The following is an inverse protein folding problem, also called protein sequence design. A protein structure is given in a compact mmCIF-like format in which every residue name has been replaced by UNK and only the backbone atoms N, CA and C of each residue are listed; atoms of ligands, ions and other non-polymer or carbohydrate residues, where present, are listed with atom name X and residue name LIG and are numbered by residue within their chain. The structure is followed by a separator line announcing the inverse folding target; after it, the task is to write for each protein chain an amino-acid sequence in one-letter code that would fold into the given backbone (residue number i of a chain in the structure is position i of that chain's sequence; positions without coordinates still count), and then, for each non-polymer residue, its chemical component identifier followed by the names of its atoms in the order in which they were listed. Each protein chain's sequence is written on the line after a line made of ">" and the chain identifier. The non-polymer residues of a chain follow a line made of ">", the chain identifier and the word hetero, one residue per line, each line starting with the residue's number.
data_IF_278918416225
#
_entry.id   IF_278918416225
#
_cell.length_a   1.000
_cell.length_b   1.000
_cell.length_c   1.000
_cell.angle_alpha   90.00
_cell.angle_beta   90.00
_cell.angle_gamma   90.00
#
_symmetry.space_group_name_H-M   'P 1'
#
loop_
_entity.id
_entity.type
_entity.pdbx_description
1 polymer ?
#
# COMPACT_ATOMS: atom_id res chain seq x y z
N UNK A 1 20.35 52.10 47.77
CA UNK A 1 19.13 51.61 47.84
C UNK A 1 19.16 50.48 46.52
N UNK A 2 19.83 48.97 46.69
CA UNK A 2 19.89 48.49 45.74
C UNK A 2 18.74 47.28 45.70
N UNK A 3 18.34 47.82 44.50
CA UNK A 3 17.12 46.79 43.66
C UNK A 3 17.18 45.35 43.15
N UNK A 4 17.14 44.03 43.57
CA UNK A 4 17.08 42.96 43.34
C UNK A 4 16.45 43.21 42.29
N UNK A 5 16.65 42.35 41.06
CA UNK A 5 16.12 42.03 40.01
C UNK A 5 15.94 40.74 40.28
N UNK A 6 14.77 39.94 40.56
CA UNK A 6 14.81 38.28 40.78
C UNK A 6 14.37 38.10 38.68
N UNK A 7 15.45 37.56 38.86
CA UNK A 7 15.63 36.47 37.48
C UNK A 7 14.36 35.41 37.18
N UNK A 8 13.47 35.19 36.99
CA UNK A 8 12.60 33.92 36.92
C UNK A 8 12.89 33.30 35.78
N UNK A 9 14.29 32.20 35.39
CA UNK A 9 13.90 31.44 35.26
C UNK A 9 13.70 30.51 34.99
N UNK A 10 12.76 30.45 33.81
CA UNK A 10 11.35 29.32 32.99
C UNK A 10 12.39 28.63 32.91
N UNK A 11 11.71 26.85 32.98
CA UNK A 11 12.57 26.13 32.21
C UNK A 11 11.93 25.89 30.67
N UNK A 12 12.75 26.29 29.85
CA UNK A 12 12.59 26.57 28.80
C UNK A 12 13.51 25.52 27.89
N UNK A 13 14.24 24.42 28.32
CA UNK A 13 15.33 23.99 27.62
C UNK A 13 14.73 22.65 27.60
N UNK A 14 13.67 22.46 28.42
CA UNK A 14 13.22 20.82 28.26
C UNK A 14 12.16 20.49 26.83
N UNK A 15 11.09 21.43 26.68
CA UNK A 15 10.78 21.49 25.34
C UNK A 15 10.76 21.13 24.34
N UNK A 16 12.54 21.96 23.80
CA UNK A 16 13.40 22.18 22.75
C UNK A 16 13.76 20.59 22.59
N UNK A 17 14.39 20.11 23.50
CA UNK A 17 14.79 18.55 23.56
C UNK A 17 13.19 17.25 22.95
N UNK A 18 12.15 17.38 24.00
CA UNK A 18 11.36 17.03 23.49
C UNK A 18 10.64 17.24 21.83
N UNK A 19 10.64 18.35 21.89
CA UNK A 19 10.07 18.84 20.25
C UNK A 19 11.14 18.10 18.91
N UNK A 20 12.83 18.28 19.68
CA UNK A 20 13.34 17.79 18.52
C UNK A 20 13.63 16.28 17.88
N UNK A 21 12.94 15.64 19.45
CA UNK A 21 12.54 14.05 19.39
C UNK A 21 11.44 13.51 18.75
N UNK A 22 10.54 14.27 18.65
CA UNK A 22 9.28 14.32 18.17
C UNK A 22 9.42 14.33 16.63
N UNK A 23 10.16 15.95 16.09
CA UNK A 23 10.23 15.38 14.87
C UNK A 23 11.16 14.75 14.05
N UNK A 24 11.87 14.33 14.85
CA UNK A 24 12.77 13.17 14.17
C UNK A 24 11.88 11.48 14.25
N UNK A 25 11.52 11.37 15.14
CA UNK A 25 10.55 10.19 14.85
C UNK A 25 9.25 10.45 14.03
N UNK A 26 8.92 11.26 14.10
CA UNK A 26 7.71 11.82 12.55
C UNK A 26 8.36 11.90 12.11
N UNK A 27 9.72 12.40 11.13
CA UNK A 27 10.43 12.14 9.99
C UNK A 27 11.00 10.62 9.55
N UNK A 28 11.29 10.10 10.71
CA UNK A 28 11.42 8.60 10.62
C UNK A 28 9.88 7.75 10.28
N UNK A 29 9.56 8.03 10.40
CA UNK A 29 7.71 7.26 10.60
C UNK A 29 7.12 7.96 8.84
N UNK A 30 7.68 9.09 8.72
CA UNK A 30 7.13 9.57 7.11
C UNK A 30 8.12 9.11 6.17
N UNK A 31 9.34 8.97 6.29
CA UNK A 31 10.14 8.35 5.43
C UNK A 31 10.52 7.02 5.65
N UNK A 32 9.79 6.04 6.10
CA UNK A 32 9.38 4.49 6.55
C UNK A 32 8.31 4.26 6.20
N UNK A 33 7.17 4.93 5.85
CA UNK A 33 5.59 4.78 5.91
C UNK A 33 4.99 4.47 7.17
N UNK A 34 5.68 4.32 8.48
CA UNK A 34 4.83 3.77 9.23
C UNK A 34 3.92 4.28 10.23
N UNK A 35 3.38 5.68 9.21
CA UNK A 35 2.26 6.52 10.16
C UNK A 35 1.05 5.55 9.70
N UNK A 36 1.04 4.81 9.22
CA UNK A 36 -0.22 4.10 8.87
C UNK A 36 -0.34 2.49 10.31
N UNK A 37 0.83 2.02 10.08
CA UNK A 37 0.53 1.55 11.70
C UNK A 37 0.77 1.61 13.24
N UNK A 38 1.25 3.26 12.97
CA UNK A 38 1.61 3.91 14.02
C UNK A 38 -0.26 4.50 14.27
N UNK A 39 -0.78 5.03 13.55
CA UNK A 39 -2.18 4.91 13.69
C UNK A 39 -3.04 3.97 14.38
N UNK A 40 -2.73 2.89 13.34
CA UNK A 40 -3.78 2.05 13.52
C UNK A 40 -3.37 1.45 14.94
N UNK A 41 -2.20 1.17 15.47
CA UNK A 41 -1.61 0.83 17.23
C UNK A 41 -2.34 1.82 18.14
N UNK A 42 -2.34 3.28 17.80
CA UNK A 42 -3.18 4.31 19.31
C UNK A 42 -4.67 3.89 18.41
N UNK A 43 -4.96 3.33 17.49
CA UNK A 43 -6.36 3.07 17.55
C UNK A 43 -6.74 1.82 18.10
N UNK A 44 -6.37 0.72 18.18
CA UNK A 44 -6.15 -0.68 18.75
C UNK A 44 -6.11 -0.02 20.58
N UNK A 45 -5.64 0.55 20.91
CA UNK A 45 -4.78 0.47 21.86
C UNK A 45 -6.25 1.24 22.87
N UNK A 46 -6.32 2.52 22.12
CA UNK A 46 -7.88 3.59 22.54
C UNK A 46 -8.91 2.68 22.51
N UNK A 47 -9.38 1.91 21.45
CA UNK A 47 -10.77 0.92 21.47
C UNK A 47 -11.09 0.51 22.42
N UNK A 48 -9.59 -0.42 23.17
CA UNK A 48 -9.60 -1.51 24.59
C UNK A 48 -9.78 -1.14 25.72
N UNK A 49 -8.72 0.96 25.76
CA UNK A 49 -8.97 1.38 26.85
C UNK A 49 -10.36 2.18 27.28
N UNK A 50 -10.95 2.60 25.79
CA UNK A 50 -11.72 3.68 26.32
C UNK A 50 -12.49 3.90 24.87
N UNK A 51 -13.54 2.22 24.46
CA UNK A 51 -14.05 2.15 23.54
C UNK A 51 -15.24 3.18 23.37
N UNK A 52 -15.69 3.58 24.43
CA UNK A 52 -17.12 4.87 24.00
C UNK A 52 -16.52 5.25 22.80
N UNK A 53 -15.45 6.62 23.49
CA UNK A 53 -14.75 7.63 23.04
C UNK A 53 -14.52 6.71 21.43
N UNK A 54 -13.58 6.48 21.09
CA UNK A 54 -13.17 5.90 20.33
C UNK A 54 -14.39 5.40 19.47
N UNK A 55 -15.01 4.85 19.49
CA UNK A 55 -16.10 4.49 18.53
C UNK A 55 -16.80 5.44 17.80
N UNK A 56 -16.97 6.56 19.06
CA UNK A 56 -17.66 7.87 18.96
C UNK A 56 -16.99 8.78 18.10
N UNK A 57 -16.21 9.09 17.76
CA UNK A 57 -14.52 9.32 17.50
C UNK A 57 -14.54 8.97 15.90
N UNK A 58 -14.52 7.49 15.73
CA UNK A 58 -14.92 7.19 14.46
C UNK A 58 -15.48 7.50 13.88
N UNK A 59 -17.08 7.47 14.64
CA UNK A 59 -17.94 7.21 13.69
C UNK A 59 -18.02 8.40 13.02
N UNK A 60 -17.70 9.79 13.73
CA UNK A 60 -18.17 11.23 13.10
C UNK A 60 -16.67 11.53 12.04
N UNK A 61 -15.15 10.37 11.72
CA UNK A 61 -14.38 11.14 10.87
C UNK A 61 -14.28 9.73 10.30
N UNK A 62 -15.30 8.78 10.16
CA UNK A 62 -15.52 8.03 9.53
C UNK A 62 -15.63 7.88 7.85
N UNK A 63 -16.72 9.11 7.53
CA UNK A 63 -17.15 9.36 6.04
C UNK A 63 -15.92 10.16 5.33
N UNK A 64 -15.31 11.43 5.89
CA UNK A 64 -14.19 12.21 5.15
C UNK A 64 -13.18 11.45 5.42
N UNK A 65 -12.81 10.44 5.96
CA UNK A 65 -11.55 9.41 5.97
C UNK A 65 -11.62 8.61 4.97
N UNK A 66 -12.73 7.79 4.72
CA UNK A 66 -13.04 6.44 3.89
C UNK A 66 -13.38 7.00 2.41
N UNK A 67 -14.38 8.33 2.73
CA UNK A 67 -14.62 8.65 1.45
C UNK A 67 -13.75 9.59 0.36
N UNK A 68 -13.25 11.04 1.59
CA UNK A 68 -12.48 12.32 1.06
C UNK A 68 -10.97 11.76 1.33
N UNK A 69 -10.27 11.22 2.00
CA UNK A 69 -8.94 11.06 3.23
C UNK A 69 -8.58 9.70 2.02
N UNK A 70 -9.24 8.98 1.16
CA UNK A 70 -8.48 7.47 0.83
C UNK A 70 -8.78 7.68 -0.57
N UNK A 71 -9.74 9.03 -1.37
CA UNK A 71 -9.51 9.16 -2.63
C UNK A 71 -8.20 9.71 -2.81
N UNK A 72 -7.60 10.41 -2.16
CA UNK A 72 -6.01 10.80 -1.84
C UNK A 72 -4.74 10.20 -2.01
N UNK A 73 -5.41 8.51 -1.16
CA UNK A 73 -4.44 7.36 -1.24
C UNK A 73 -4.43 6.49 -2.82
N UNK A 74 -5.49 6.06 -2.91
CA UNK A 74 -6.23 5.90 -4.25
C UNK A 74 -5.55 6.36 -5.38
N UNK A 75 -5.92 7.92 -5.39
CA UNK A 75 -4.75 8.86 -6.41
C UNK A 75 -3.44 7.97 -6.53
N UNK A 76 -2.79 8.43 -5.54
CA UNK A 76 -1.40 8.26 -5.50
C UNK A 76 -1.12 6.67 -6.21
N UNK A 77 -1.79 5.71 -5.70
CA UNK A 77 -1.69 4.10 -6.23
C UNK A 77 -1.83 4.24 -7.77
N UNK A 78 -2.63 5.21 -7.74
CA UNK A 78 -2.67 5.28 -9.57
C UNK A 78 -2.14 5.83 -10.62
N UNK A 79 -1.52 6.84 -10.13
CA UNK A 79 -0.74 7.78 -10.31
C UNK A 79 0.20 6.44 -10.87
N UNK A 80 0.99 6.04 -9.55
CA UNK A 80 2.41 4.90 -9.91
C UNK A 80 2.09 4.02 -10.87
N UNK A 81 0.42 3.59 -11.13
CA UNK A 81 0.38 2.33 -12.11
C UNK A 81 0.71 3.40 -13.24
N UNK A 82 -0.04 4.32 -13.03
CA UNK A 82 0.09 4.94 -14.73
C UNK A 82 1.29 5.42 -15.25
N UNK A 83 2.36 5.93 -14.40
CA UNK A 83 3.46 5.92 -14.76
C UNK A 83 4.62 4.56 -14.97
N UNK A 84 4.22 3.74 -14.42
CA UNK A 84 4.70 2.76 -15.01
C UNK A 84 4.43 2.27 -16.38
N UNK A 85 3.41 2.59 -16.17
CA UNK A 85 2.46 1.90 -18.14
C UNK A 85 2.61 2.76 -19.20
N UNK A 86 3.14 4.16 -18.72
CA UNK A 86 3.95 5.41 -19.45
C UNK A 86 5.15 4.58 -20.27
N UNK A 87 4.96 5.27 -21.33
CA UNK A 87 6.49 5.14 -22.44
C UNK A 87 8.13 5.12 -21.76
N UNK A 88 8.65 4.26 -21.28
CA UNK A 88 10.25 4.14 -20.62
C UNK A 88 9.34 3.32 -18.95
N UNK A 89 8.28 3.56 -18.71
CA UNK A 89 7.62 2.28 -17.38
C UNK A 89 8.25 1.16 -17.31
N UNK A 90 8.24 0.24 -16.25
CA UNK A 90 8.53 -1.25 -16.66
C UNK A 90 7.07 -1.85 -16.88
N UNK A 91 6.22 -1.65 -16.64
CA UNK A 91 4.87 -2.04 -17.21
C UNK A 91 4.87 -1.82 -18.87
N UNK A 92 5.47 -0.78 -19.11
CA UNK A 92 5.69 -0.54 -21.04
C UNK A 92 6.32 -1.96 -22.01
N UNK A 93 7.03 -2.60 -21.40
CA UNK A 93 7.55 -4.06 -21.54
C UNK A 93 7.39 -5.07 -21.34
N UNK A 94 5.88 -5.54 -21.93
CA UNK A 94 5.31 -6.81 -21.84
C UNK A 94 5.82 -7.97 -21.15
N UNK A 95 7.10 -8.15 -21.41
CA UNK A 95 8.09 -9.64 -21.26
C UNK A 95 8.54 -9.26 -19.58
N UNK A 96 8.56 -7.86 -19.12
CA UNK A 96 8.81 -7.70 -17.71
C UNK A 96 8.04 -7.70 -17.05
N UNK A 97 6.83 -7.41 -16.96
CA UNK A 97 5.13 -7.62 -16.20
C UNK A 97 4.63 -8.85 -16.53
N UNK A 98 4.57 -9.49 -17.12
CA UNK A 98 4.58 -10.79 -17.58
C UNK A 98 3.87 -11.62 -16.45
N UNK A 99 5.29 -11.79 -16.13
CA UNK A 99 5.26 -13.18 -14.90
C UNK A 99 4.53 -12.13 -13.31
N UNK A 100 5.10 -11.24 -13.08
CA UNK A 100 4.79 -10.58 -11.61
C UNK A 100 3.24 -10.24 -12.22
N UNK A 101 2.33 -10.26 -13.07
CA UNK A 101 0.81 -10.32 -13.37
C UNK A 101 0.77 -11.60 -13.22
N UNK A 102 0.89 -12.10 -13.51
CA UNK A 102 0.60 -13.98 -13.62
C UNK A 102 0.50 -14.41 -11.47
N UNK A 103 1.53 -13.75 -11.06
CA UNK A 103 1.97 -13.88 -10.00
C UNK A 103 0.73 -13.17 -8.95
N UNK A 104 0.32 -11.97 -9.17
CA UNK A 104 -0.74 -11.29 -8.63
C UNK A 104 -2.01 -11.70 -8.93
N UNK A 105 -2.36 -12.10 -10.62
CA UNK A 105 -3.56 -12.88 -10.30
C UNK A 105 -3.72 -14.39 -9.70
N UNK A 106 -2.63 -14.86 -9.95
CA UNK A 106 -2.57 -16.36 -8.91
C UNK A 106 -2.98 -16.26 -7.74
N UNK A 107 -2.02 -15.05 -7.37
CA UNK A 107 -2.48 -14.68 -5.17
C UNK A 107 -3.36 -14.94 -5.24
N UNK A 108 -3.99 -13.27 -5.95
CA UNK A 108 -5.75 -12.79 -5.38
C UNK A 108 -6.90 -13.95 -5.84
N UNK A 109 -6.56 -14.97 -7.04
CA UNK A 109 -7.39 -15.81 -7.27
C UNK A 109 -7.40 -17.26 -6.18
N UNK A 110 -5.91 -17.56 -5.84
CA UNK A 110 -5.32 -18.64 -4.69
C UNK A 110 -5.55 -18.17 -3.40
N UNK A 111 -6.07 -17.09 -2.70
CA UNK A 111 -6.46 -16.58 -1.49
C UNK A 111 -7.87 -15.82 -1.81
N UNK A 112 -8.56 -15.93 -2.67
CA UNK A 112 -9.76 -15.48 -2.86
C UNK A 112 -10.40 -17.00 -2.47
N UNK A 113 -9.81 -17.98 -3.42
CA UNK A 113 -10.58 -19.70 -3.52
C UNK A 113 -9.83 -19.94 -1.87
N UNK A 114 -9.05 -19.67 -0.93
CA UNK A 114 -9.01 -20.31 0.42
C UNK A 114 -10.02 -19.73 1.14
N UNK A 115 -10.15 -18.70 1.11
CA UNK A 115 -11.32 -17.65 1.91
C UNK A 115 -12.30 -18.16 1.86
N UNK A 116 -13.06 -18.76 0.53
CA UNK A 116 -13.92 -19.18 0.62
C UNK A 116 -14.36 -20.89 0.54
N UNK A 117 -13.52 -21.62 0.65
CA UNK A 117 -13.29 -22.62 1.01
C UNK A 117 -13.19 -23.01 2.52
N UNK A 118 -12.88 -21.62 3.31
CA UNK A 118 -12.59 -21.83 4.41
C UNK A 118 -13.84 -21.40 5.26
N UNK A 119 -15.11 -20.27 4.44
CA UNK A 119 -15.97 -20.01 4.91
C UNK A 119 -16.84 -20.78 4.97
N UNK A 120 -16.93 -21.57 3.54
CA UNK A 120 -18.01 -22.91 3.16
C UNK A 120 -18.27 -23.59 4.17
N UNK A 121 -16.87 -24.25 4.68
CA UNK A 121 -16.38 -25.07 5.72
C UNK A 121 -16.85 -24.48 7.22
N UNK A 122 -16.68 -23.17 7.25
CA UNK A 122 -17.70 -23.02 9.07
C UNK A 122 -18.88 -22.67 8.57
N UNK A 123 -19.78 -22.65 7.28
CA UNK A 123 -21.09 -22.15 6.98
C UNK A 123 -21.82 -20.95 7.71
N UNK A 124 -20.38 -20.05 6.98
CA UNK A 124 -20.48 -18.91 7.12
C UNK A 124 -20.41 -17.84 5.93
N UNK A 125 -22.37 -18.23 5.57
CA UNK A 125 -22.94 -17.53 4.37
C UNK A 125 -22.54 -16.04 3.86
N UNK A 126 -22.88 -15.29 5.27
CA UNK A 126 -22.57 -13.92 5.68
C UNK A 126 -21.19 -13.35 4.23
N UNK A 127 -20.30 -13.94 5.11
CA UNK A 127 -18.60 -13.79 4.95
C UNK A 127 -18.47 -13.82 3.27
N UNK A 128 -19.21 -15.00 2.28
CA UNK A 128 -19.18 -15.24 1.13
C UNK A 128 -19.16 -13.58 0.20
N UNK A 129 -19.65 -12.80 0.34
CA UNK A 129 -19.25 -11.63 -0.31
C UNK A 129 -18.18 -10.70 0.30
N UNK A 130 -17.76 -11.22 1.64
CA UNK A 130 -16.91 -10.40 1.78
C UNK A 130 -15.10 -10.56 1.36
N UNK A 131 -15.21 -11.77 0.66
CA UNK A 131 -14.17 -12.34 -0.48
C UNK A 131 -13.23 -11.15 -0.89
N UNK A 132 -13.45 -9.62 -1.62
CA UNK A 132 -12.31 -8.65 -1.61
C UNK A 132 -11.84 -8.01 -0.92
N UNK A 133 -11.85 -8.45 0.41
CA UNK A 133 -10.57 -8.38 1.63
C UNK A 133 -9.46 -8.65 1.53
N UNK A 134 -9.41 -9.88 0.82
CA UNK A 134 -8.01 -10.55 0.52
C UNK A 134 -7.57 -10.37 -0.68
N UNK A 135 -7.71 -9.01 -1.57
CA UNK A 135 -7.17 -8.87 -2.99
C UNK A 135 -6.34 -8.06 -2.47
N UNK A 136 -6.27 -6.90 -2.04
CA UNK A 136 -5.27 -5.97 -2.30
C UNK A 136 -4.11 -6.76 -1.55
N UNK A 137 -2.93 -5.88 -1.37
CA UNK A 137 -1.21 -5.70 -0.99
C UNK A 137 -0.80 -4.44 -0.87
N UNK A 138 -0.57 -4.47 0.23
CA UNK A 138 0.34 -3.20 0.88
C UNK A 138 1.55 -2.89 0.29
N UNK A 139 1.60 -2.05 -0.77
CA UNK A 139 3.08 -1.42 -1.44
C UNK A 139 4.16 -0.93 -0.60
N UNK A 140 3.04 0.23 0.17
CA UNK A 140 4.81 0.62 1.25
C UNK A 140 5.31 -0.80 2.04
N UNK A 141 5.00 -1.24 2.67
CA UNK A 141 5.20 -2.49 3.71
C UNK A 141 5.64 -3.52 2.75
N UNK A 142 5.16 -4.34 1.45
CA UNK A 142 6.01 -5.01 0.79
C UNK A 142 7.29 -4.48 0.45
N UNK A 143 6.99 -3.18 0.13
CA UNK A 143 8.45 -2.37 -0.40
C UNK A 143 9.66 -2.67 0.68
N UNK A 144 9.42 -2.19 1.67
CA UNK A 144 10.07 -1.92 2.89
C UNK A 144 10.67 -2.98 3.04
N UNK A 145 9.78 -4.40 3.40
CA UNK A 145 10.61 -5.43 4.14
C UNK A 145 11.31 -6.08 2.78
N UNK A 146 11.38 -6.04 1.63
CA UNK A 146 11.66 -6.65 0.62
C UNK A 146 13.06 -5.88 0.08
N UNK A 147 13.10 -4.48 0.10
CA UNK A 147 14.47 -3.43 0.70
C UNK A 147 15.46 -3.83 1.91
N UNK A 148 14.81 -4.18 2.49
CA UNK A 148 14.97 -4.55 4.07
C UNK A 148 15.98 -6.06 4.02
N UNK A 149 15.29 -7.36 3.36
CA UNK A 149 15.95 -8.47 3.05
C UNK A 149 16.91 -8.45 1.99
N UNK A 150 16.66 -7.52 0.56
CA UNK A 150 17.70 -7.50 -0.48
C UNK A 150 18.54 -6.81 -0.75
N UNK A 151 18.41 -5.48 -0.35
CA UNK A 151 19.49 -4.33 -0.53
C UNK A 151 20.77 -4.87 0.83
N UNK A 152 21.99 -4.81 -0.09
CA UNK A 152 22.95 -4.54 1.16
C UNK A 152 23.17 -3.89 1.47
N UNK A 153 23.80 -3.47 3.00
CA UNK A 153 24.54 -2.72 3.35
C UNK A 153 25.63 -2.54 3.16
N UNK A 154 26.46 -0.89 2.24
CA UNK A 154 27.71 -0.54 1.64
C UNK A 154 28.21 -1.10 0.74
N UNK A 155 27.36 -1.03 -0.42
CA UNK A 155 27.76 -1.25 -1.87
C UNK A 155 28.15 0.13 -1.88
N UNK A 156 29.67 0.21 -2.86
CA UNK A 156 30.04 1.44 -3.32
C UNK A 156 28.85 2.51 -4.03
N UNK A 157 28.99 3.76 -3.88
CA UNK A 157 27.69 5.11 -4.16
C UNK A 157 27.66 4.82 -6.07
N UNK A 158 28.62 3.87 -6.73
CA UNK A 158 28.98 3.74 -8.13
C UNK A 158 27.88 2.46 -8.80
N UNK A 159 27.76 1.33 -7.90
CA UNK A 159 27.19 -0.30 -8.30
C UNK A 159 25.47 -0.07 -8.06
N UNK A 160 25.08 1.02 -7.67
CA UNK A 160 23.64 0.42 -7.29
C UNK A 160 22.66 -0.03 -8.10
N UNK A 161 23.18 -1.28 -8.64
CA UNK A 161 21.81 -1.94 -9.39
C UNK A 161 21.24 -2.73 -8.20
N UNK A 162 19.75 -2.37 -8.11
CA UNK A 162 18.67 -2.62 -7.11
C UNK A 162 18.28 -4.10 -7.47
N UNK A 163 18.17 -5.14 -6.48
CA UNK A 163 18.06 -6.74 -6.14
C UNK A 163 16.97 -7.22 -7.55
N UNK A 164 16.46 -8.13 -8.08
CA UNK A 164 15.45 -7.82 -9.09
C UNK A 164 14.29 -8.10 -8.30
N UNK A 165 14.36 -8.74 -7.23
CA UNK A 165 13.16 -8.95 -6.19
C UNK A 165 12.18 -7.48 -5.86
N UNK A 166 12.87 -6.23 -5.98
CA UNK A 166 12.49 -5.17 -5.52
C UNK A 166 11.65 -4.76 -6.35
N UNK A 167 11.83 -4.63 -8.06
CA UNK A 167 10.73 -4.49 -9.05
C UNK A 167 9.93 -5.19 -8.95
N UNK A 168 10.41 -6.70 -9.06
CA UNK A 168 9.42 -7.39 -9.32
C UNK A 168 8.18 -7.27 -8.01
N UNK A 169 8.48 -7.24 -6.86
CA UNK A 169 7.66 -7.14 -5.74
C UNK A 169 6.49 -5.84 -6.14
N UNK A 170 7.52 -4.71 -6.38
CA UNK A 170 6.25 -3.77 -6.24
C UNK A 170 5.31 -3.91 -7.85
N UNK A 171 5.81 -4.48 -8.83
CA UNK A 171 5.34 -4.87 -9.99
C UNK A 171 3.97 -5.46 -9.70
N UNK A 172 4.27 -6.71 -8.99
CA UNK A 172 3.19 -7.63 -8.52
C UNK A 172 2.10 -7.06 -7.57
N UNK A 173 2.73 -6.07 -6.59
CA UNK A 173 2.20 -5.21 -5.56
C UNK A 173 0.92 -4.38 -6.38
N UNK A 174 1.62 -3.63 -7.26
CA UNK A 174 0.84 -2.82 -8.13
C UNK A 174 -0.49 -3.84 -8.91
N UNK A 175 -0.09 -4.78 -9.68
CA UNK A 175 -1.20 -5.29 -10.37
C UNK A 175 -1.79 -5.88 -9.64
N UNK A 176 -1.78 -6.50 -8.17
CA UNK A 176 -2.88 -6.79 -7.57
C UNK A 176 -3.80 -5.86 -6.76
N UNK A 177 -3.13 -4.75 -6.52
CA UNK A 177 -4.36 -3.17 -6.12
C UNK A 177 -5.52 -2.86 -7.51
N UNK A 178 -5.08 -3.26 -8.46
CA UNK A 178 -5.43 -2.76 -9.90
C UNK A 178 -6.23 -4.00 -10.13
N UNK A 179 -5.92 -4.97 -9.48
CA UNK A 179 -7.37 -6.23 -9.84
C UNK A 179 -8.16 -5.84 -8.28
N UNK A 180 -7.72 -5.25 -7.18
CA UNK A 180 -8.50 -4.95 -6.30
C UNK A 180 -9.37 -3.58 -6.44
N UNK A 181 -8.92 -2.96 -7.40
CA UNK A 181 -9.55 -1.62 -7.61
C UNK A 181 -10.88 -2.20 -8.91
N UNK A 182 -10.76 -3.38 -9.53
CA UNK A 182 -11.60 -3.66 -10.30
C UNK A 182 -12.98 -4.34 -9.69
N UNK A 183 -12.28 -5.36 -8.69
CA UNK A 183 -13.05 -6.19 -8.17
C UNK A 183 -14.03 -4.90 -6.73
N UNK A 184 -13.78 -4.23 -6.25
CA UNK A 184 -14.45 -3.44 -5.89
C UNK A 184 -15.43 -2.26 -5.68
N UNK A 185 -15.17 -2.15 -7.11
CA UNK A 185 -15.65 -0.99 -7.88
C UNK A 185 -17.47 -1.80 -7.93
N UNK A 186 -17.62 -3.10 -9.09
CA UNK A 186 -18.70 -3.64 -8.59
C UNK A 186 -19.64 -3.78 -7.34
N UNK A 187 -18.70 -3.79 -6.20
CA UNK A 187 -19.21 -4.65 -5.21
C UNK A 187 -19.70 -3.34 -4.06
N UNK A 188 -19.88 -2.39 -4.76
CA UNK A 188 -19.84 -1.27 -3.64
C UNK A 188 -21.63 -0.35 -4.47
N UNK A 189 -21.73 -1.28 -5.51
CA UNK A 189 -23.53 -0.71 -5.78
C UNK A 189 -24.52 -0.81 -5.20
N UNK A 190 -24.71 -0.12 -4.10
CA UNK A 190 -25.85 -0.06 -3.89
C UNK A 190 -26.86 0.20 -4.02
N UNK A 191 -28.19 -0.58 -4.13
CA UNK A 191 -28.91 -0.26 -5.45
C UNK A 191 -29.66 1.46 -5.64
N UNK A 192 -28.58 2.23 -6.19
CA UNK A 192 -28.60 3.92 -6.27
C UNK A 192 -29.96 3.71 -7.64
N UNK A 193 -30.49 4.40 -7.80
CA UNK A 193 -31.73 4.74 -8.73
C UNK A 193 -30.50 5.22 -9.69
N UNK A 194 -30.45 4.48 -11.06
CA UNK A 194 -29.70 5.13 -11.89
C UNK A 194 -30.12 6.21 -12.13
N UNK A 195 -29.85 7.77 -12.09
CA UNK A 195 -29.86 8.93 -12.56
C UNK A 195 -29.06 9.01 -13.64
N UNK A 196 -29.22 9.29 -14.94
CA UNK A 196 -28.40 9.98 -15.71
C UNK A 196 -27.73 11.01 -15.74
N UNK A 197 -27.93 11.81 -14.13
CA UNK A 197 -27.06 12.46 -14.33
C UNK A 197 -25.70 12.29 -13.52
N UNK A 198 -25.22 11.26 -13.11
CA UNK A 198 -24.21 10.94 -12.67
C UNK A 198 -23.24 10.43 -13.88
N UNK A 199 -23.64 10.32 -15.18
CA UNK A 199 -22.96 10.08 -16.44
C UNK A 199 -22.23 11.29 -16.84
N UNK A 200 -23.09 12.12 -16.59
CA UNK A 200 -23.19 13.75 -16.90
C UNK A 200 -21.94 14.36 -16.42
N UNK A 201 -21.96 14.36 -14.99
CA UNK A 201 -21.05 14.88 -13.90
C UNK A 201 -19.56 14.06 -14.33
N UNK A 202 -19.49 12.45 -14.43
CA UNK A 202 -18.20 11.88 -14.97
C UNK A 202 -17.63 12.48 -16.13
N UNK A 203 -18.71 12.39 -17.10
CA UNK A 203 -18.15 13.03 -18.75
C UNK A 203 -17.50 14.53 -18.24
N UNK A 204 -18.21 15.47 -17.42
CA UNK A 204 -17.77 16.77 -17.56
C UNK A 204 -16.47 16.69 -16.58
N UNK A 205 -15.95 16.17 -15.69
CA UNK A 205 -15.14 15.63 -14.47
C UNK A 205 -13.92 15.11 -15.73
N UNK A 206 -14.14 14.27 -16.57
CA UNK A 206 -13.34 14.04 -17.27
C UNK A 206 -13.01 15.32 -18.68
N UNK A 207 -13.84 15.50 -19.09
CA UNK A 207 -13.75 16.59 -20.14
C UNK A 207 -13.14 18.46 -19.26
N UNK A 208 -13.11 18.62 -17.78
CA UNK A 208 -12.51 19.48 -16.96
C UNK A 208 -10.78 19.01 -17.27
N UNK A 209 -10.71 17.91 -16.88
CA UNK A 209 -9.43 17.14 -16.56
C UNK A 209 -8.34 16.81 -17.98
N UNK A 210 -9.18 17.24 -18.83
CA UNK A 210 -8.60 17.30 -20.15
C UNK A 210 -8.35 17.97 -20.59
N UNK A 211 -9.50 19.16 -20.28
CA UNK A 211 -9.09 21.01 -20.91
C UNK A 211 -7.95 21.65 -19.65
N UNK A 212 -7.64 21.26 -18.63
CA UNK A 212 -6.57 21.43 -17.86
C UNK A 212 -5.40 21.40 -18.45
N UNK A 213 -5.43 19.89 -18.95
CA UNK A 213 -4.21 19.41 -19.68
C UNK A 213 -3.99 19.78 -20.65
N UNK A 214 -5.05 20.23 -21.51
CA UNK A 214 -4.54 20.76 -23.14
C UNK A 214 -3.98 22.28 -22.51
N UNK A 215 -4.31 23.00 -21.66
CA UNK A 215 -3.93 24.58 -21.56
C UNK A 215 -2.66 24.17 -20.78
N UNK A 216 -2.32 23.14 -20.50
CA UNK A 216 -0.43 23.07 -19.49
C UNK A 216 -0.62 23.36 -18.27
N UNK A 217 -1.69 23.26 -17.37
CA UNK A 217 -1.85 23.38 -15.96
C UNK A 217 -0.99 22.51 -15.51
N UNK A 218 0.19 22.76 -15.15
CA UNK A 218 1.06 22.31 -14.22
C UNK A 218 0.70 21.92 -12.19
N UNK A 219 0.02 22.44 -11.87
CA UNK A 219 -0.57 22.79 -10.67
C UNK A 219 -1.34 21.53 -10.89
N UNK A 220 -0.92 20.77 -9.48
CA UNK A 220 -2.17 19.45 -9.50
C UNK A 220 -3.86 19.99 -8.96
N UNK A 221 -3.58 20.54 -7.90
CA UNK A 221 -4.96 20.90 -7.08
C UNK A 221 -6.19 21.19 -7.53
N UNK A 222 -6.31 22.11 -8.93
CA UNK A 222 -7.46 22.23 -10.13
C UNK A 222 -7.55 20.80 -10.41
N UNK A 223 -6.64 19.97 -10.75
CA UNK A 223 -7.06 18.40 -11.10
C UNK A 223 -8.05 17.68 -9.53
N UNK A 224 -7.50 17.82 -8.71
CA UNK A 224 -8.06 16.95 -7.61
C UNK A 224 -9.36 17.86 -7.24
N UNK A 225 -9.06 19.33 -6.95
CA UNK A 225 -10.68 19.70 -6.45
C UNK A 225 -11.72 19.76 -7.28
N UNK A 226 -11.26 20.35 -8.72
CA UNK A 226 -12.51 20.25 -9.73
C UNK A 226 -12.94 19.51 -10.84
N UNK A 227 -11.73 18.71 -11.40
CA UNK A 227 -11.68 17.38 -11.96
C UNK A 227 -12.17 16.15 -11.02
N UNK A 228 -11.53 16.18 -9.62
CA UNK A 228 -11.60 14.88 -8.88
C UNK A 228 -12.74 14.86 -8.06
N UNK A 229 -13.19 16.23 -8.04
CA UNK A 229 -14.75 16.61 -6.93
C UNK A 229 -15.78 16.40 -8.16
N UNK A 230 -15.62 16.70 -8.95
CA UNK A 230 -17.03 16.15 -10.19
C UNK A 230 -16.83 15.01 -10.36
N UNK A 231 -15.77 14.16 -10.65
CA UNK A 231 -15.58 12.66 -10.39
C UNK A 231 -16.39 11.79 -9.27
N UNK A 232 -15.65 12.58 -8.10
CA UNK A 232 -16.29 12.02 -6.47
C UNK A 232 -17.83 11.83 -6.31
N UNK A 233 -18.45 13.15 -6.60
CA UNK A 233 -19.98 13.58 -6.88
C UNK A 233 -20.65 12.73 -7.94
N UNK A 234 -19.99 12.50 -9.14
CA UNK A 234 -20.43 11.47 -9.83
C UNK A 234 -20.72 9.90 -9.45
N UNK A 235 -19.46 9.36 -8.79
CA UNK A 235 -19.38 7.93 -7.98
C UNK A 235 -20.68 8.07 -6.66
N UNK A 236 -20.42 8.99 -6.14
CA UNK A 236 -20.89 8.98 -4.82
C UNK A 236 -22.84 8.71 -5.48
N UNK A 237 -22.86 9.52 -6.54
CA UNK A 237 -24.70 10.02 -6.76
C UNK A 237 -25.07 8.38 -7.44
N UNK A 238 -24.19 7.94 -8.46
CA UNK A 238 -24.24 6.36 -9.11
C UNK A 238 -23.94 5.04 -7.95
N UNK A 239 -23.77 5.57 -6.67
CA UNK A 239 -23.34 4.38 -5.80
C UNK A 239 -22.13 3.51 -6.02
N UNK A 240 -21.30 4.05 -6.59
CA UNK A 240 -19.71 3.47 -6.79
C UNK A 240 -19.04 4.18 -5.25
N UNK A 241 -17.88 3.79 -4.72
CA UNK A 241 -17.27 4.02 -4.02
C UNK A 241 -16.56 5.32 -4.22
N UNK A 242 -16.68 6.12 -3.44
CA UNK A 242 -16.30 7.65 -3.74
C UNK A 242 -14.43 7.92 -3.67
N UNK A 243 -13.87 6.59 -2.93
CA UNK A 243 -12.46 6.95 -2.76
C UNK A 243 -11.72 6.52 -4.33
N UNK A 244 -12.56 5.94 -5.41
CA UNK A 244 -11.95 5.53 -6.55
C UNK A 244 -12.11 6.97 -7.25
N UNK A 245 -12.70 8.22 -7.07
CA UNK A 245 -12.75 9.44 -7.89
C UNK A 245 -11.54 9.81 -8.58
N UNK A 246 -10.77 9.66 -7.93
CA UNK A 246 -9.38 10.02 -8.69
C UNK A 246 -8.63 9.54 -9.76
N UNK A 247 -8.91 7.74 -9.99
CA UNK A 247 -8.90 7.03 -11.01
C UNK A 247 -8.77 7.42 -12.33
N UNK A 248 -10.17 7.71 -12.98
CA UNK A 248 -10.24 8.01 -13.66
C UNK A 248 -9.58 9.34 -14.14
N UNK A 249 -9.00 10.38 -13.53
CA UNK A 249 -8.36 11.65 -13.60
C UNK A 249 -7.17 11.43 -13.58
N UNK A 250 -6.06 11.11 -12.72
CA UNK A 250 -4.89 10.74 -12.98
C UNK A 250 -3.92 11.05 -14.45
N UNK A 251 -4.88 10.08 -15.26
CA UNK A 251 -3.96 10.16 -16.68
C UNK A 251 -3.91 11.35 -17.46
N UNK A 252 -4.54 12.13 -16.81
CA UNK A 252 -4.76 13.83 -16.88
C UNK A 252 -4.12 14.34 -16.38
N UNK A 253 -3.34 14.26 -15.70
CA UNK A 253 -2.44 14.88 -14.41
C UNK A 253 -1.19 15.16 -14.95
N UNK A 254 -0.45 15.88 -14.83
CA UNK A 254 0.95 16.20 -15.04
C UNK A 254 1.79 15.04 -14.36
N UNK A 255 2.79 14.46 -15.22
CA UNK A 255 3.30 13.45 -14.22
C UNK A 255 4.96 13.62 -14.64
N UNK A 256 6.06 13.18 -13.61
CA UNK A 256 7.06 12.90 -13.57
C UNK A 256 7.81 11.86 -14.01
N UNK A 257 8.39 11.46 -14.96
CA UNK A 257 9.24 9.80 -15.64
C UNK A 257 10.39 9.99 -14.37
N UNK A 258 10.03 8.35 -13.90
CA UNK A 258 10.58 8.10 -12.38
C UNK A 258 11.23 6.37 -13.04
N UNK A 259 12.38 5.88 -13.33
CA UNK A 259 12.24 4.69 -12.80
C UNK A 259 11.80 3.75 -11.25
N UNK A 260 11.52 2.12 -11.98
CA UNK A 260 11.18 1.90 -10.89
C UNK A 260 11.83 1.90 -9.52
N UNK A 261 12.84 1.68 -10.04
CA UNK A 261 14.27 1.78 -8.62
C UNK A 261 13.93 3.26 -7.71
N UNK A 262 13.41 4.33 -8.24
CA UNK A 262 13.30 5.46 -7.54
C UNK A 262 12.02 5.86 -7.16
N UNK A 263 11.22 4.93 -7.08
CA UNK A 263 9.86 5.48 -6.37
C UNK A 263 9.76 5.67 -4.77
N UNK A 264 10.55 5.05 -4.37
CA UNK A 264 11.14 5.49 -2.61
C UNK A 264 12.51 5.51 -2.28
N UNK A 265 13.16 6.49 -3.53
CA UNK A 265 14.35 6.40 -3.34
C UNK A 265 14.67 7.80 -2.59
N UNK A 266 16.16 8.35 -1.61
CA UNK A 266 16.43 9.12 -0.95
C UNK A 266 16.40 10.41 -1.81
N UNK A 267 16.18 11.28 -1.70
CA UNK A 267 16.09 12.97 -1.67
C UNK A 267 17.54 13.59 -2.15
N UNK A 268 18.50 12.75 -2.67
CA UNK A 268 19.64 12.99 -2.27
C UNK A 268 20.41 13.73 -3.87
N UNK A 269 19.64 13.50 -4.45
CA UNK A 269 20.24 14.09 -5.92
C UNK A 269 19.23 15.31 -6.80
N UNK A 270 19.66 16.20 -6.98
CA UNK A 270 18.98 17.63 -7.61
C UNK A 270 18.74 17.93 -8.66
N UNK A 271 18.05 17.12 -9.71
CA UNK A 271 17.39 17.80 -10.98
C UNK A 271 15.89 17.91 -10.54
N UNK A 272 15.12 19.46 -10.70
CA UNK A 272 13.82 19.22 -11.35
C UNK A 272 13.16 19.96 -10.25
N UNK A 273 13.47 21.03 -9.68
CA UNK A 273 12.73 21.41 -8.73
C UNK A 273 11.30 21.60 -8.24
N UNK A 274 10.54 22.37 -9.63
CA UNK A 274 9.05 22.24 -9.97
C UNK A 274 8.11 21.18 -9.40
N UNK A 275 8.43 19.91 -10.32
CA UNK A 275 8.11 18.41 -10.29
C UNK A 275 7.99 18.02 -8.85
N UNK A 276 8.75 18.27 -8.15
CA UNK A 276 9.34 17.48 -6.96
C UNK A 276 8.57 18.00 -5.84
N UNK A 277 8.61 19.79 -5.74
CA UNK A 277 7.69 20.04 -4.77
C UNK A 277 6.12 19.35 -4.77
N UNK A 278 5.83 18.88 -6.11
CA UNK A 278 4.45 18.81 -6.19
C UNK A 278 4.52 17.08 -5.49
N UNK A 279 5.16 16.34 -5.97
CA UNK A 279 5.80 14.91 -4.94
C UNK A 279 5.87 14.92 -3.65
N UNK A 280 6.30 15.64 -3.06
CA UNK A 280 6.55 15.78 -2.12
C UNK A 280 5.17 16.30 -1.13
N UNK A 281 4.37 17.31 -1.49
CA UNK A 281 3.34 17.55 -1.04
C UNK A 281 2.63 16.41 -0.81
N UNK A 282 2.07 15.96 -2.38
CA UNK A 282 0.95 14.84 -1.95
C UNK A 282 1.37 13.42 -1.46
N UNK A 283 2.69 13.09 -1.37
CA UNK A 283 3.57 12.04 -0.17
C UNK A 283 2.66 12.31 0.89
N UNK A 284 3.45 13.49 1.57
CA UNK A 284 2.88 13.84 2.79
C UNK A 284 1.21 13.73 3.26
N UNK A 285 0.17 14.29 1.96
CA UNK A 285 -0.97 14.63 2.31
C UNK A 285 -1.68 13.04 2.40
N UNK A 286 -1.00 11.92 1.36
CA UNK A 286 -1.20 10.68 1.05
C UNK A 286 -0.78 9.79 2.41
N UNK A 287 0.08 10.45 3.19
CA UNK A 287 0.89 9.57 4.05
C UNK A 287 0.10 9.92 5.55
N UNK A 288 -0.57 11.36 5.48
CA UNK A 288 -1.62 11.94 6.91
C UNK A 288 -2.92 11.44 6.78
N UNK A 289 -3.22 10.94 5.16
CA UNK A 289 -4.54 10.25 4.71
C UNK A 289 -4.74 8.78 5.35
N UNK A 290 -3.25 7.99 5.61
CA UNK A 290 -3.07 6.66 5.66
C UNK A 290 -2.94 6.67 6.87
N UNK A 291 -2.53 7.53 8.08
CA UNK A 291 -2.63 7.42 9.65
C UNK A 291 -3.72 7.97 10.03
N UNK A 292 -4.91 8.93 9.39
CA UNK A 292 -5.81 8.98 9.91
C UNK A 292 -7.17 8.27 9.60
N UNK A 293 -6.91 7.25 8.53
CA UNK A 293 -6.87 5.90 8.05
C UNK A 293 -6.75 4.94 8.77
N UNK A 294 -5.81 4.59 9.40
CA UNK A 294 -5.49 3.80 10.75
C UNK A 294 -6.10 4.15 11.54
N UNK A 295 -5.95 5.07 12.01
CA UNK A 295 -6.74 5.75 13.45
C UNK A 295 -8.17 5.31 13.96
N UNK A 296 -9.32 5.71 12.37
CA UNK A 296 -9.86 5.43 12.42
C UNK A 296 -10.67 4.01 12.66
N UNK A 297 -10.09 3.48 11.25
CA UNK A 297 -10.36 1.91 10.96
C UNK A 297 -9.98 0.86 11.85
N UNK A 298 -9.14 0.90 12.37
CA UNK A 298 -8.37 -0.34 12.71
C UNK A 298 -8.69 -0.96 14.19
N UNK A 299 -9.38 0.41 15.17
CA UNK A 299 -9.86 0.20 16.49
C UNK A 299 -11.10 -0.89 16.61
N UNK A 300 -10.55 -1.51 16.91
CA UNK A 300 -11.42 -3.13 17.26
C UNK A 300 -11.05 -3.86 18.40
N UNK A 301 -11.97 -4.49 19.02
CA UNK A 301 -12.06 -4.56 20.82
C UNK A 301 -11.11 -6.67 20.12
N UNK A 302 -10.37 -6.70 21.11
CA UNK A 302 -8.97 -7.77 20.75
C UNK A 302 -10.23 -9.23 21.52
N UNK A 303 -10.94 -9.30 21.65
CA UNK A 303 -12.06 -10.41 22.20
C UNK A 303 -12.85 -11.05 20.96
N UNK A 304 -12.95 -10.25 19.96
CA UNK A 304 -14.00 -10.64 18.33
C UNK A 304 -13.72 -10.91 17.07
N UNK A 305 -12.88 -11.89 17.99
CA UNK A 305 -12.33 -12.90 17.41
C UNK A 305 -13.19 -13.91 16.72
N UNK A 306 -13.12 -14.07 15.37
CA UNK A 306 -14.14 -15.27 14.60
C UNK A 306 -14.15 -15.85 13.49
N UNK A 307 -14.94 -16.66 12.44
CA UNK A 307 -14.33 -17.22 11.03
C UNK A 307 -13.60 -16.39 10.26
N UNK A 308 -14.14 -14.75 10.33
CA UNK A 308 -13.81 -13.97 9.39
C UNK A 308 -12.35 -13.37 9.89
N UNK A 309 -11.73 -13.26 10.63
CA UNK A 309 -10.54 -13.38 11.41
C UNK A 309 -9.93 -14.54 10.60
N UNK A 310 -9.81 -15.79 10.72
CA UNK A 310 -9.08 -16.66 10.31
C UNK A 310 -9.56 -17.21 9.05
N UNK A 311 -10.57 -16.57 8.44
CA UNK A 311 -10.92 -16.63 7.17
C UNK A 311 -9.70 -15.89 6.27
N UNK A 312 -9.56 -15.07 6.50
CA UNK A 312 -8.83 -13.21 6.12
C UNK A 312 -7.23 -14.05 6.38
N UNK A 313 -6.80 -13.71 7.42
CA UNK A 313 -5.26 -14.38 7.86
C UNK A 313 -4.81 -15.73 6.85
N UNK A 314 -5.58 -16.48 6.92
CA UNK A 314 -5.12 -17.91 6.41
C UNK A 314 -5.06 -17.45 4.32
N UNK A 315 -6.22 -17.16 4.35
CA UNK A 315 -6.40 -16.64 2.51
C UNK A 315 -5.36 -15.76 2.17
N UNK A 316 -4.86 -14.60 2.99
CA UNK A 316 -3.99 -13.64 2.70
C UNK A 316 -2.70 -13.90 3.17
N UNK A 317 -2.32 -15.09 4.27
CA UNK A 317 -0.90 -15.47 4.54
C UNK A 317 -0.80 -16.85 3.93
N UNK A 318 -1.44 -17.43 3.62
CA UNK A 318 -1.31 -18.89 3.19
C UNK A 318 -1.71 -19.28 1.72
N UNK A 319 -3.05 -18.84 1.44
CA UNK A 319 -3.66 -18.77 0.25
C UNK A 319 -3.04 -17.86 -1.45
N UNK A 320 -2.54 -16.65 -0.59
CA UNK A 320 -1.90 -15.66 -1.51
C UNK A 320 -0.03 -16.17 -1.88
N UNK A 321 0.11 -16.77 -0.63
CA UNK A 321 1.73 -17.19 -0.88
C UNK A 321 1.75 -18.38 -1.96
N UNK A 322 0.94 -19.47 -1.90
CA UNK A 322 0.78 -20.44 -2.51
C UNK A 322 0.29 -20.29 -4.06
N UNK A 323 -0.39 -19.42 -4.05
CA UNK A 323 -1.11 -18.72 -5.48
C UNK A 323 0.37 -18.24 -6.01
N UNK A 324 1.20 -17.15 -5.52
CA UNK A 324 1.80 -16.33 -6.19
C UNK A 324 2.81 -17.62 -6.72
N UNK A 325 3.42 -18.27 -6.03
CA UNK A 325 4.78 -19.62 -6.02
C UNK A 325 3.89 -20.60 -7.05
N UNK A 326 3.03 -21.13 -6.90
CA UNK A 326 2.71 -21.88 -8.24
C UNK A 326 2.29 -21.18 -9.53
N UNK A 327 1.62 -19.65 -9.36
CA UNK A 327 1.63 -19.05 -10.70
C UNK A 327 2.79 -18.87 -11.16
N UNK A 328 3.75 -18.39 -10.53
CA UNK A 328 5.12 -18.13 -11.09
C UNK A 328 5.74 -19.52 -11.42
N UNK A 329 6.28 -20.70 -10.81
CA UNK A 329 6.17 -21.85 -11.02
C UNK A 329 5.39 -22.13 -12.90
N UNK A 330 4.16 -22.33 -13.02
CA UNK A 330 3.75 -22.30 -14.10
C UNK A 330 4.07 -21.80 -14.75
N UNK A 331 4.17 -20.80 -14.79
CA UNK A 331 4.57 -19.38 -15.68
C UNK A 331 5.66 -19.71 -16.04
N UNK A 332 7.14 -20.49 -15.50
CA UNK A 332 8.31 -20.59 -15.82
C UNK A 332 8.33 -22.03 -16.55
N UNK A 333 7.35 -22.78 -16.62
CA UNK A 333 7.01 -23.93 -17.20
C UNK A 333 6.45 -23.55 -18.40
N UNK A 334 5.81 -22.60 -18.26
CA UNK A 334 5.08 -22.42 -19.62
C UNK A 334 5.99 -21.65 -21.01
N UNK A 335 7.68 -21.72 -20.08
CA UNK A 335 8.50 -20.88 -21.19
C UNK A 335 9.00 -19.33 -20.88
N UNK A 336 7.87 -18.48 -19.87
CA UNK A 336 8.40 -17.75 -19.14
C UNK A 336 9.84 -17.41 -18.48
N UNK A 337 10.35 -16.47 -18.96
CA UNK A 337 11.87 -16.10 -17.93
C UNK A 337 11.39 -15.06 -16.82
N UNK A 338 11.93 -15.84 -15.32
CA UNK A 338 12.14 -14.63 -14.56
C UNK A 338 13.56 -14.06 -14.55
N UNK A 339 13.54 -12.84 -13.93
CA UNK A 339 14.57 -11.78 -13.99
C UNK A 339 15.72 -12.81 -13.71
N UNK A 340 16.73 -11.91 -14.17
CA UNK A 340 18.23 -12.45 -14.05
C UNK A 340 18.40 -12.52 -12.38
N UNK A 341 18.94 -13.50 -11.86
CA UNK A 341 19.20 -13.70 -10.59
C UNK A 341 17.89 -13.91 -9.29
N UNK A 342 16.85 -13.87 -10.02
CA UNK A 342 15.68 -14.52 -9.02
C UNK A 342 15.54 -15.69 -9.61
N UNK A 343 15.68 -16.20 -8.34
CA UNK A 343 15.15 -17.63 -8.18
C UNK A 343 13.93 -18.35 -7.65
N UNK A 344 13.38 -19.52 -7.55
CA UNK A 344 12.05 -19.90 -7.25
C UNK A 344 12.53 -19.71 -4.91
N UNK A 345 13.37 -19.37 -4.54
CA UNK A 345 13.14 -19.36 -3.02
C UNK A 345 13.40 -18.08 -2.65
N UNK A 346 13.68 -16.75 -3.79
CA UNK A 346 13.29 -15.79 -3.77
C UNK A 346 11.96 -15.23 -3.84
N UNK A 347 11.20 -15.78 -4.60
CA UNK A 347 10.04 -15.76 -4.99
C UNK A 347 9.05 -16.12 -4.07
N UNK A 348 9.39 -17.32 -2.86
CA UNK A 348 8.79 -17.75 -1.72
C UNK A 348 8.71 -16.37 -0.67
N UNK A 349 9.59 -15.66 -0.68
CA UNK A 349 10.32 -14.70 0.27
C UNK A 349 9.33 -13.47 0.06
N UNK A 350 9.40 -13.68 -1.49
CA UNK A 350 8.92 -12.12 -1.97
C UNK A 350 6.75 -12.45 -2.04
N UNK A 351 6.72 -13.50 -1.74
CA UNK A 351 5.47 -13.85 -2.05
C UNK A 351 4.87 -13.60 -0.28
N UNK A 352 5.30 -14.24 0.43
CA UNK A 352 5.31 -13.54 1.99
C UNK A 352 5.07 -12.49 2.56
N UNK A 353 6.19 -11.89 1.65
CA UNK A 353 6.27 -10.38 1.81
C UNK A 353 4.59 -9.79 1.27
N UNK A 354 4.49 -10.51 -0.12
CA UNK A 354 3.16 -9.77 -0.58
C UNK A 354 2.09 -10.34 0.15
N UNK A 355 2.07 -11.42 1.29
CA UNK A 355 1.08 -11.38 1.65
C UNK A 355 0.38 -10.08 2.92
N UNK A 356 1.08 -9.45 2.39
CA UNK A 356 0.85 -8.06 3.89
C UNK A 356 -0.30 -7.15 3.10
N UNK A 357 -1.54 -7.41 3.45
CA UNK A 357 -2.52 -6.85 3.27
C UNK A 357 -3.76 -5.47 3.62
N UNK A 358 -2.62 -5.46 4.84
CA UNK A 358 -3.43 -4.58 5.99
C UNK A 358 -4.05 -3.48 5.27
N UNK A 359 -3.78 -2.54 4.56
CA UNK A 359 -4.61 -1.33 4.32
C UNK A 359 -5.81 -1.94 3.18
N UNK A 360 -5.43 -2.31 2.61
CA UNK A 360 -6.64 -2.77 1.45
C UNK A 360 -7.53 -3.63 2.57
N UNK A 361 -7.18 -4.87 3.05
CA UNK A 361 -8.08 -5.83 3.56
C UNK A 361 -8.93 -4.83 4.92
N UNK A 362 -8.82 -3.37 5.13
CA UNK A 362 -9.16 -3.11 6.28
C UNK A 362 -10.37 -2.33 5.50
N UNK A 363 -9.32 -1.40 4.29
CA UNK A 363 -10.57 -0.90 3.31
C UNK A 363 -11.72 -1.65 3.22
N UNK A 364 -11.31 -2.35 2.34
CA UNK A 364 -12.62 -3.34 1.80
C UNK A 364 -13.71 -3.96 2.76
N UNK A 365 -13.08 -4.49 4.28
CA UNK A 365 -13.63 -4.79 4.91
C UNK A 365 -15.01 -3.88 5.48
N UNK A 366 -14.03 -2.80 5.81
CA UNK A 366 -15.22 -0.90 6.22
C UNK A 366 -16.36 -0.68 5.14
N UNK A 367 -15.61 -0.80 4.27
CA UNK A 367 -16.86 -1.06 2.75
C UNK A 367 -17.60 -2.04 2.63
N UNK A 368 -17.40 -3.09 2.81
CA UNK A 368 -18.76 -4.12 2.49
C UNK A 368 -19.49 -4.40 3.99
N UNK A 369 -19.19 -4.58 4.97
CA UNK A 369 -19.74 -4.74 6.22
C UNK A 369 -20.49 -3.44 7.16
N UNK A 370 -21.41 -3.55 7.28
CA UNK A 370 -21.63 -2.27 8.13
C UNK A 370 -21.36 -2.74 9.82
N UNK A 371 -21.05 -1.63 10.61
CA UNK A 371 -20.57 -1.79 11.98
C UNK A 371 -21.33 -2.93 12.72
N UNK A 372 -20.70 -3.62 13.21
CA UNK A 372 -20.93 -5.07 13.71
C UNK A 372 -19.62 -6.08 14.26
N UNK A 373 -20.16 -7.38 14.66
CA UNK A 373 -19.32 -8.26 15.00
C UNK A 373 -18.43 -8.95 13.37
N UNK A 374 -19.00 -9.41 12.36
CA UNK A 374 -18.36 -9.96 11.72
C UNK A 374 -17.32 -8.56 11.32
N UNK A 375 -17.81 -7.39 10.83
CA UNK A 375 -17.23 -6.36 10.58
C UNK A 375 -15.49 -6.28 11.65
N UNK A 376 -15.74 -6.84 12.83
CA UNK A 376 -14.63 -6.35 13.82
C UNK A 376 -13.39 -7.54 13.78
N UNK A 377 -14.34 -9.05 13.09
CA UNK A 377 -13.48 -10.54 12.87
C UNK A 377 -12.52 -9.81 11.67
N UNK A 378 -13.54 -9.57 10.70
CA UNK A 378 -12.36 -8.97 9.59
C UNK A 378 -11.20 -8.16 9.71
N UNK A 379 -11.39 -7.30 10.52
CA UNK A 379 -10.71 -5.79 11.18
C UNK A 379 -9.50 -6.29 11.57
N UNK A 380 -9.88 -7.50 12.51
CA UNK A 380 -8.65 -8.83 13.18
C UNK A 380 -8.08 -9.27 12.26
N UNK A 381 -8.59 -9.90 11.50
CA UNK A 381 -7.93 -10.83 10.67
C UNK A 381 -6.79 -9.61 9.40
N UNK A 382 -7.26 -8.55 9.16
CA UNK A 382 -6.34 -7.44 8.62
C UNK A 382 -5.30 -6.84 9.04
N UNK A 383 -5.79 -6.85 10.68
CA UNK A 383 -4.38 -6.48 11.40
C UNK A 383 -3.44 -7.12 11.56
N UNK A 384 -3.75 -8.73 11.31
CA UNK A 384 -2.94 -9.63 11.56
C UNK A 384 -1.98 -9.58 10.61
N UNK A 385 -2.67 -9.36 9.20
CA UNK A 385 -1.83 -9.86 8.09
C UNK A 385 -0.25 -9.12 7.75
N UNK A 386 0.08 -8.58 8.43
CA UNK A 386 1.59 -7.97 9.20
C UNK A 386 2.38 -9.00 9.11
N UNK A 387 2.08 -10.12 9.79
CA UNK A 387 2.62 -11.43 10.31
C UNK A 387 3.29 -11.95 8.88
N UNK A 388 2.95 -11.91 7.87
CA UNK A 388 3.77 -12.47 6.77
C UNK A 388 4.49 -11.46 6.48
N UNK A 389 5.09 -10.43 7.02
CA UNK A 389 6.26 -9.74 6.88
C UNK A 389 7.34 -10.45 7.77
N UNK A 390 6.94 -11.21 8.86
CA UNK A 390 7.61 -11.62 9.70
C UNK A 390 7.98 -13.21 8.97
N UNK A 391 7.71 -13.57 8.58
CA UNK A 391 7.29 -14.86 7.77
C UNK A 391 8.14 -14.74 6.87
N UNK A 392 8.32 -13.68 5.47
CA UNK A 392 9.24 -13.30 4.99
C UNK A 392 10.28 -13.35 5.54
N UNK A 393 10.17 -12.47 6.58
CA UNK A 393 11.79 -12.49 6.94
C UNK A 393 12.72 -13.74 7.69
N UNK A 394 11.82 -14.42 8.54
CA UNK A 394 12.03 -15.64 8.93
C UNK A 394 12.38 -16.80 7.32
N UNK A 395 11.81 -16.64 6.61
CA UNK A 395 11.69 -17.31 5.83
C UNK A 395 13.04 -16.90 4.40
N UNK A 396 13.57 -15.50 4.47
CA UNK A 396 14.60 -15.49 4.15
C UNK A 396 16.16 -15.86 4.68
N UNK A 397 15.87 -16.17 6.36
CA UNK A 397 16.73 -16.74 6.99
C UNK A 397 17.13 -18.06 6.89
N UNK A 398 16.32 -18.85 6.83
CA UNK A 398 16.39 -20.00 6.63
C UNK A 398 16.51 -20.58 5.01
N UNK A 399 16.12 -19.68 4.76
CA UNK A 399 16.47 -20.18 3.16
C UNK A 399 18.00 -19.22 2.47
N UNK A 400 18.10 -18.99 3.29
CA UNK A 400 19.75 -17.64 3.17
C UNK A 400 19.82 -17.13 1.86
N UNK A 401 18.41 -16.25 1.94
CA UNK A 401 18.20 -15.22 0.57
C UNK A 401 18.84 -13.95 1.03
N UNK A 402 19.38 -13.46 -0.10
CA UNK A 402 19.33 -11.78 0.24
C UNK A 402 20.32 -11.37 0.71
N UNK A 403 20.01 -10.84 2.13
CA UNK A 403 21.25 -10.60 3.12
C UNK A 403 21.77 -11.51 3.79
N UNK A 404 21.10 -12.66 3.95
CA UNK A 404 21.41 -13.91 4.64
C UNK A 404 22.05 -14.68 3.46
N UNK A 405 22.57 -14.55 2.59
CA UNK A 405 22.61 -15.73 1.46
C UNK A 405 24.74 -15.45 2.19
N UNK A 406 25.05 -16.55 2.20
CA UNK A 406 26.48 -17.20 2.71
C UNK A 406 26.92 -16.81 1.64
N UNK A 407 28.18 -15.75 1.79
CA UNK A 407 29.56 -15.52 1.04
C UNK A 407 29.98 -16.89 0.32
N UNK A 408 30.12 -17.22 -0.41
CA UNK A 408 31.32 -18.14 -0.82
C UNK A 408 32.67 -17.44 -0.94
N UNK A 409 33.39 -18.21 -0.13
CA UNK A 409 34.86 -16.91 -0.52
C UNK A 409 35.44 -17.27 -1.58
N UNK A 410 35.66 -15.70 -1.90
CA UNK A 410 36.42 -15.80 -3.52
C UNK A 410 37.50 -16.12 -2.83
N UNK A 411 37.95 -16.96 -2.53
CA UNK A 411 39.64 -17.81 -2.03
C UNK A 411 39.55 -18.43 -3.78
N UNK A 412 39.73 -18.28 -4.72
CA UNK A 412 40.36 -18.95 -6.06
C UNK A 412 41.23 -17.99 -6.75
N UNK A 413 41.73 -17.11 -6.84
CA UNK A 413 42.72 -16.50 -7.74
C UNK A 413 43.71 -15.48 -6.50
N UNK A 414 44.40 -16.40 -6.51
CA UNK A 414 45.51 -16.21 -5.43
C UNK A 414 46.81 -17.36 -6.07
N UNK A 415 46.96 -18.06 -6.76
CA UNK A 415 48.37 -19.16 -6.97
C UNK A 415 48.53 -19.47 -8.20
N UNK A 416 48.82 -18.29 -9.16
CA UNK A 416 49.23 -18.87 -9.94
C UNK A 416 49.97 -17.31 -11.14
N UNK A 417 51.36 -16.98 -10.11
CA UNK A 417 52.45 -16.08 -10.66
C UNK A 417 53.15 -16.22 -9.36
N UNK A 418 54.46 -17.22 -10.21
CA UNK A 418 55.65 -17.32 -9.53
C UNK A 418 56.33 -18.90 -9.93
N UNK A 419 56.94 -18.85 -11.44
CA UNK A 419 57.69 -19.36 -11.87
C UNK A 419 58.86 -18.87 -13.23
#
# INVERSE_FOLDING_TARGET
>A
MATHVIRTDWPHATSHATARRLSRALHFCTRHYLLLPLGAAIALVWANLAPFSYFTFGRVLAFPVNEIAMALVFGLIAQEVYEETAPGGALHQWRRWTVPMIAAASGVAAAAAAYGIYVEWKIETMLHVTWPVVAGVDVALVYFITKAIFQRPGGAAGARRSHPAIPFVLLLALAANVIGFIVIAPSYVVAAERTGGASVLMAAAIATAWWLRRHRVTEFWPYIWVAGGLSWTALYVEGFHPALALLPIVPFMPHARRPLDELFADDSDVRGRTVRHFEHLWHYHAQAALFLFGLVNAGVMLTGYGTGTWATLLAVVGGRTVGIVIGVWLAVAAGLHLPAALRMREVTVVALAASAGFTFSLFFATTLLPAGPLLAELKLGALLTPVGILLAWLAARLLRVGRFARHAHVHAYGKHRGA
#
